data_IF_021697242471
#
_entry.id   IF_021697242471
#
_cell.length_a   1.000
_cell.length_b   1.000
_cell.length_c   1.000
_cell.angle_alpha   90.00
_cell.angle_beta   90.00
_cell.angle_gamma   90.00
#
_symmetry.space_group_name_H-M   'P 1'
#
loop_
_entity.id
_entity.type
_entity.pdbx_description
1 polymer ?
#
# COMPACT_ATOMS: atom_id res chain seq x y z
N UNK A 1 20.88 15.99 -61.68
CA UNK A 1 19.90 17.15 -61.56
C UNK A 1 20.03 17.05 -60.32
N UNK A 2 19.43 18.58 -59.50
CA UNK A 2 20.10 19.12 -58.19
C UNK A 2 19.34 18.86 -57.44
N UNK A 3 19.36 19.01 -55.79
CA UNK A 3 18.72 18.83 -54.69
C UNK A 3 17.62 19.29 -54.51
N UNK A 4 17.09 18.58 -53.37
CA UNK A 4 16.68 19.10 -52.03
C UNK A 4 16.55 18.87 -50.48
N UNK A 5 17.54 18.79 -49.77
CA UNK A 5 17.39 18.00 -48.22
C UNK A 5 16.72 19.83 -47.61
N UNK A 6 15.76 18.82 -47.18
CA UNK A 6 15.42 19.67 -45.59
C UNK A 6 15.32 18.83 -44.20
N UNK A 7 16.06 19.28 -43.52
CA UNK A 7 16.04 18.58 -42.33
C UNK A 7 15.03 20.32 -41.93
N UNK A 8 14.79 20.07 -40.38
CA UNK A 8 13.95 20.89 -39.46
C UNK A 8 14.09 20.56 -38.58
N UNK A 9 15.00 20.69 -37.69
CA UNK A 9 14.91 20.44 -36.37
C UNK A 9 13.97 21.37 -35.46
N UNK A 10 12.90 20.90 -34.81
CA UNK A 10 11.86 21.64 -34.27
C UNK A 10 12.88 22.11 -32.63
N UNK A 11 13.35 22.90 -32.28
CA UNK A 11 13.54 23.44 -30.75
C UNK A 11 12.39 24.01 -30.68
N UNK A 12 12.17 23.54 -29.19
CA UNK A 12 11.18 24.34 -28.70
C UNK A 12 11.62 24.56 -27.23
N UNK A 13 12.44 25.75 -27.45
CA UNK A 13 12.47 26.63 -25.95
C UNK A 13 11.52 27.48 -25.37
N UNK A 14 11.08 27.10 -24.32
CA UNK A 14 10.30 28.01 -23.33
C UNK A 14 11.31 28.48 -22.45
N UNK A 15 11.21 29.52 -22.44
CA UNK A 15 11.99 30.71 -21.70
C UNK A 15 10.84 32.14 -21.61
N UNK A 16 10.54 31.95 -20.32
CA UNK A 16 9.80 33.83 -19.88
C UNK A 16 8.56 34.49 -20.63
N UNK A 17 7.75 34.52 -19.81
CA UNK A 17 6.58 35.71 -19.79
C UNK A 17 6.11 35.93 -18.18
N UNK A 18 7.00 36.94 -17.75
CA UNK A 18 6.67 37.62 -16.51
C UNK A 18 5.19 38.54 -16.83
N UNK A 19 4.51 38.57 -15.66
CA UNK A 19 3.42 39.89 -16.03
C UNK A 19 3.37 40.34 -14.60
N UNK A 20 4.18 41.77 -14.59
CA UNK A 20 3.98 42.41 -12.93
C UNK A 20 2.58 43.49 -13.40
N UNK A 21 2.30 43.90 -11.90
CA UNK A 21 1.71 45.03 -12.16
C UNK A 21 0.09 44.51 -11.78
N UNK A 22 -0.96 45.70 -10.76
CA UNK A 22 -0.16 46.03 -9.63
C UNK A 22 -1.31 46.42 -8.95
N UNK A 23 -1.68 46.81 -7.49
CA UNK A 23 -2.40 47.75 -6.88
C UNK A 23 -2.36 47.43 -4.70
N UNK A 24 -1.76 48.37 -4.42
CA UNK A 24 -1.30 47.97 -2.90
C UNK A 24 -2.47 48.82 -2.03
N UNK A 25 -2.37 48.91 -0.60
CA UNK A 25 -2.53 49.71 0.77
C UNK A 25 -1.60 49.55 0.98
N UNK A 26 -0.97 50.66 2.09
CA UNK A 26 -0.03 50.80 2.73
C UNK A 26 -0.57 50.04 4.79
N UNK A 27 0.00 49.70 5.57
CA UNK A 27 0.32 50.10 6.83
C UNK A 27 1.27 49.90 7.52
N UNK A 28 2.46 50.47 8.26
CA UNK A 28 3.44 50.05 9.04
C UNK A 28 3.49 49.37 9.86
N UNK A 29 4.56 48.36 10.61
CA UNK A 29 4.69 48.50 11.63
C UNK A 29 6.41 48.21 12.11
N UNK A 30 7.43 48.72 11.88
CA UNK A 30 8.84 48.39 13.08
C UNK A 30 9.64 47.29 12.87
N UNK A 31 10.48 46.99 12.49
CA UNK A 31 12.12 46.05 12.48
C UNK A 31 12.34 46.64 13.62
N UNK A 32 13.03 45.26 14.38
CA UNK A 32 14.25 45.05 15.24
C UNK A 32 14.58 43.90 15.57
N UNK A 33 15.47 43.13 14.42
CA UNK A 33 16.22 41.83 14.60
C UNK A 33 17.92 42.84 14.88
N UNK A 34 18.10 42.17 16.18
CA UNK A 34 19.13 42.45 16.72
C UNK A 34 19.56 40.99 16.22
N UNK A 35 21.09 40.38 15.39
CA UNK A 35 21.83 38.99 15.93
C UNK A 35 22.35 38.72 16.74
N UNK A 36 22.26 37.90 17.45
CA UNK A 36 23.59 37.86 18.49
C UNK A 36 23.64 36.08 18.56
N UNK A 37 25.15 36.01 17.76
CA UNK A 37 25.69 34.30 17.75
C UNK A 37 26.41 34.21 18.81
N UNK A 38 26.11 33.19 19.90
CA UNK A 38 27.31 32.40 20.47
C UNK A 38 27.21 31.13 20.36
N UNK A 39 28.07 30.60 20.77
CA UNK A 39 28.59 28.47 19.84
C UNK A 39 28.72 28.03 21.47
N UNK A 40 29.01 26.65 21.17
CA UNK A 40 28.12 25.63 22.29
C UNK A 40 29.03 25.23 23.38
N UNK A 41 28.64 24.66 24.58
CA UNK A 41 29.29 24.09 25.72
C UNK A 41 29.15 22.77 25.42
N UNK A 42 30.35 21.77 25.72
CA UNK A 42 30.28 20.20 25.77
C UNK A 42 30.48 20.08 26.91
N UNK A 43 30.29 18.69 27.19
CA UNK A 43 30.78 17.57 27.91
C UNK A 43 30.44 17.19 29.61
N UNK A 44 29.53 16.68 29.90
CA UNK A 44 30.58 15.15 30.00
C UNK A 44 30.02 13.67 30.25
N UNK A 45 30.32 12.45 30.20
CA UNK A 45 30.74 11.48 30.98
C UNK A 45 29.54 10.45 30.97
N UNK A 46 29.32 8.98 30.31
CA UNK A 46 29.11 8.07 30.78
C UNK A 46 29.19 7.42 31.79
N UNK A 47 29.47 6.27 32.45
CA UNK A 47 28.60 4.80 32.59
C UNK A 47 28.04 4.22 33.63
N UNK A 48 27.16 3.34 34.68
CA UNK A 48 27.46 2.04 34.39
C UNK A 48 26.58 1.25 34.95
N UNK A 49 26.56 0.12 34.29
CA UNK A 49 26.60 -1.36 34.78
C UNK A 49 25.39 -2.32 35.36
N UNK A 50 25.19 -3.40 34.42
CA UNK A 50 24.67 -4.07 34.80
C UNK A 50 24.81 -5.04 36.35
N UNK A 51 24.52 -6.09 36.35
CA UNK A 51 23.19 -7.05 36.08
C UNK A 51 22.57 -7.70 37.50
N UNK A 52 21.95 -8.84 37.59
CA UNK A 52 21.70 -10.46 37.84
C UNK A 52 20.92 -11.15 37.23
N UNK A 53 20.98 -12.45 36.91
CA UNK A 53 20.81 -13.81 36.46
C UNK A 53 19.95 -13.99 38.12
N UNK A 54 19.17 -15.17 38.09
CA UNK A 54 19.48 -16.67 37.83
C UNK A 54 18.19 -17.65 37.63
N UNK A 55 18.35 -18.84 37.32
CA UNK A 55 17.94 -20.27 37.08
C UNK A 55 16.23 -20.50 36.39
N UNK A 56 16.46 -21.35 35.40
CA UNK A 56 16.16 -23.01 35.20
C UNK A 56 15.41 -23.16 36.25
N UNK A 57 14.63 -24.26 36.31
CA UNK A 57 14.23 -25.66 35.84
C UNK A 57 13.31 -26.66 35.07
N UNK A 58 14.17 -27.21 34.55
CA UNK A 58 13.51 -29.11 33.74
C UNK A 58 13.51 -29.58 34.65
N UNK A 59 12.92 -30.91 35.22
CA UNK A 59 12.47 -32.34 34.38
C UNK A 59 11.16 -32.61 34.65
N UNK A 60 10.88 -33.95 33.91
CA UNK A 60 11.67 -35.01 33.71
C UNK A 60 10.85 -36.00 32.46
N UNK A 61 11.36 -37.18 31.94
CA UNK A 61 10.85 -38.39 31.04
C UNK A 61 9.90 -39.18 31.61
N UNK A 62 9.75 -40.08 30.79
CA UNK A 62 9.55 -41.05 30.47
C UNK A 62 8.80 -42.14 29.50
N UNK A 63 9.63 -42.94 28.87
CA UNK A 63 9.11 -44.15 28.00
C UNK A 63 7.43 -44.74 27.75
N UNK A 64 7.15 -45.75 26.57
CA UNK A 64 8.09 -46.37 25.87
C UNK A 64 7.20 -46.96 25.32
N UNK A 65 7.76 -47.36 23.97
CA UNK A 65 7.58 -48.93 23.02
C UNK A 65 6.09 -48.81 22.64
N UNK A 66 5.63 -49.04 21.21
CA UNK A 66 5.43 -50.87 20.79
C UNK A 66 5.30 -50.43 18.95
N UNK A 67 6.33 -51.37 18.42
CA UNK A 67 6.12 -51.64 17.34
C UNK A 67 6.49 -53.47 17.48
N UNK A 68 5.86 -54.15 16.84
CA UNK A 68 5.56 -54.50 15.41
C UNK A 68 4.92 -55.53 14.74
N UNK A 69 4.40 -55.09 13.45
CA UNK A 69 4.12 -56.57 12.42
C UNK A 69 2.46 -57.21 11.67
N UNK A 70 3.07 -57.14 10.37
CA UNK A 70 2.84 -57.91 9.52
C UNK A 70 1.05 -58.08 9.31
N UNK A 71 0.44 -58.23 8.06
CA UNK A 71 0.34 -58.78 7.11
C UNK A 71 -0.07 -58.66 5.55
N UNK A 72 0.28 -59.07 4.40
CA UNK A 72 0.09 -59.23 3.08
C UNK A 72 -1.14 -59.11 2.40
N UNK A 73 -2.14 -59.07 1.74
CA UNK A 73 -1.95 -59.45 0.75
C UNK A 73 -2.55 -58.21 -0.88
N UNK A 74 -2.20 -59.10 -2.11
CA UNK A 74 -1.91 -58.75 -3.47
C UNK A 74 -3.62 -58.23 -3.53
N UNK A 75 -3.97 -57.46 -4.67
CA UNK A 75 -3.75 -57.68 -6.40
C UNK A 75 -3.68 -56.57 -7.19
N UNK A 76 -2.89 -57.01 -8.40
CA UNK A 76 -2.42 -56.71 -9.35
C UNK A 76 -3.79 -56.45 -10.51
N UNK A 77 -3.69 -55.07 -11.26
CA UNK A 77 -4.10 -55.35 -12.54
C UNK A 77 -3.82 -53.84 -13.38
N UNK A 78 -2.33 -53.56 -13.63
CA UNK A 78 -2.51 -52.62 -15.21
C UNK A 78 -2.78 -54.05 -16.27
N UNK A 79 -2.82 -53.19 -17.61
CA UNK A 79 -1.98 -52.56 -18.24
C UNK A 79 -2.75 -51.87 -19.37
N UNK A 80 -1.79 -51.16 -20.38
CA UNK A 80 -1.77 -50.35 -21.46
C UNK A 80 -2.02 -49.10 -21.72
N UNK A 81 -0.90 -48.32 -22.35
CA UNK A 81 -0.89 -47.13 -22.84
C UNK A 81 -0.75 -47.56 -24.50
N UNK A 82 -0.83 -46.79 -25.73
CA UNK A 82 -0.32 -46.81 -26.38
C UNK A 82 0.49 -45.15 -26.56
N UNK A 83 1.39 -45.24 -26.80
CA UNK A 83 1.97 -44.00 -27.79
C UNK A 83 1.82 -43.84 -28.46
N UNK A 84 2.06 -42.30 -29.20
CA UNK A 84 2.44 -42.06 -30.98
C UNK A 84 3.23 -40.47 -30.81
N UNK A 85 3.99 -40.64 -31.53
CA UNK A 85 5.62 -39.57 -31.86
C UNK A 85 5.00 -38.77 -33.22
N UNK A 86 6.01 -37.72 -33.29
CA UNK A 86 6.02 -37.19 -33.98
C UNK A 86 5.08 -35.66 -34.88
N UNK A 87 5.91 -34.33 -35.34
CA UNK A 87 6.56 -34.01 -35.99
C UNK A 87 7.60 -32.67 -35.73
N UNK A 88 8.24 -32.05 -35.84
CA UNK A 88 9.34 -30.90 -35.90
C UNK A 88 8.54 -30.05 -37.18
N UNK A 89 8.80 -29.00 -36.88
CA UNK A 89 9.45 -27.56 -37.69
C UNK A 89 8.79 -26.17 -36.96
N UNK A 90 9.66 -25.78 -37.00
CA UNK A 90 9.87 -24.01 -37.70
C UNK A 90 9.06 -23.00 -36.80
N UNK A 91 10.17 -22.62 -35.89
CA UNK A 91 10.83 -21.18 -35.23
C UNK A 91 10.55 -20.07 -36.34
N UNK A 92 9.38 -18.76 -36.51
CA UNK A 92 9.93 -17.71 -36.71
C UNK A 92 10.08 -17.13 -35.69
N UNK A 93 11.19 -15.92 -35.46
CA UNK A 93 11.67 -15.07 -34.50
C UNK A 93 10.32 -13.72 -34.66
N UNK A 94 10.12 -13.86 -33.18
CA UNK A 94 9.30 -12.79 -32.61
C UNK A 94 10.11 -11.75 -32.32
N UNK A 95 9.83 -10.69 -33.15
CA UNK A 95 10.27 -8.73 -32.86
C UNK A 95 9.34 -9.35 -31.72
N UNK A 96 10.14 -8.24 -30.76
CA UNK A 96 10.18 -7.57 -29.64
C UNK A 96 8.45 -6.23 -29.82
N UNK A 97 7.46 -7.02 -29.72
CA UNK A 97 6.20 -6.41 -30.03
C UNK A 97 5.71 -5.81 -28.67
N UNK A 98 6.08 -4.66 -28.51
CA UNK A 98 5.60 -3.46 -27.38
C UNK A 98 4.11 -3.55 -27.47
N UNK A 99 3.29 -4.54 -26.71
CA UNK A 99 1.97 -4.84 -27.01
C UNK A 99 1.42 -3.50 -25.69
N UNK A 100 0.17 -2.96 -26.25
CA UNK A 100 -0.11 -2.17 -24.96
C UNK A 100 -0.84 -3.17 -24.42
N UNK A 101 -0.46 -2.66 -23.40
CA UNK A 101 -1.20 -3.72 -21.78
C UNK A 101 -2.46 -4.04 -22.08
N UNK A 102 -3.07 -5.04 -22.08
CA UNK A 102 -4.52 -5.65 -22.38
C UNK A 102 -5.33 -5.68 -21.63
N UNK A 103 -6.08 -4.88 -21.66
CA UNK A 103 -7.59 -4.62 -20.42
C UNK A 103 -7.80 -5.89 -20.47
N UNK A 104 -7.59 -6.51 -19.11
CA UNK A 104 -8.59 -7.62 -18.77
C UNK A 104 -9.72 -7.36 -18.09
N UNK A 105 -11.22 -7.69 -18.75
CA UNK A 105 -12.26 -7.69 -18.40
C UNK A 105 -12.66 -9.17 -17.14
N UNK A 106 -13.29 -8.60 -16.07
CA UNK A 106 -13.62 -9.98 -15.62
C UNK A 106 -15.17 -10.12 -15.51
N UNK A 107 -15.30 -11.08 -15.55
CA UNK A 107 -17.00 -11.70 -15.59
C UNK A 107 -17.24 -11.32 -14.43
N UNK A 108 -18.81 -11.59 -13.85
CA UNK A 108 -19.73 -11.63 -12.32
C UNK A 108 -20.00 -12.59 -12.05
N UNK A 109 -19.05 -13.59 -12.52
CA UNK A 109 -19.89 -14.91 -12.15
C UNK A 109 -19.21 -15.74 -11.14
N UNK A 110 -18.16 -14.67 -10.20
CA UNK A 110 -17.29 -15.39 -9.14
C UNK A 110 -18.13 -15.21 -7.49
N UNK A 111 -19.69 -15.93 -8.37
CA UNK A 111 -20.75 -16.30 -6.72
C UNK A 111 -20.18 -17.42 -5.73
N UNK A 112 -19.10 -18.15 -6.02
CA UNK A 112 -18.78 -19.32 -5.62
C UNK A 112 -17.44 -18.92 -4.71
N UNK A 113 -16.57 -18.09 -4.16
CA UNK A 113 -14.74 -17.21 -3.90
C UNK A 113 -15.59 -16.85 -2.58
N UNK A 114 -14.86 -17.60 -1.66
CA UNK A 114 -14.95 -16.63 -0.66
C UNK A 114 -13.87 -15.18 -0.57
N UNK A 115 -14.10 -14.23 -0.05
CA UNK A 115 -13.50 -13.08 0.02
C UNK A 115 -13.05 -12.99 1.33
N UNK A 116 -11.81 -12.45 1.74
CA UNK A 116 -10.95 -11.92 2.73
C UNK A 116 -11.21 -10.29 2.64
N UNK A 117 -11.63 -9.35 3.63
CA UNK A 117 -11.44 -8.18 3.04
C UNK A 117 -11.20 -7.43 4.63
N UNK A 118 -10.51 -6.19 4.75
CA UNK A 118 -9.95 -5.24 6.08
C UNK A 118 -10.70 -3.77 5.30
N UNK A 119 -11.07 -3.05 6.19
CA UNK A 119 -11.54 -1.30 6.69
C UNK A 119 -10.60 -0.63 7.25
N UNK A 120 -10.06 0.03 7.13
CA UNK A 120 -9.44 1.00 8.52
C UNK A 120 -9.83 2.90 7.77
N UNK A 121 -10.05 3.56 9.45
CA UNK A 121 -10.01 5.33 8.74
C UNK A 121 -9.59 5.63 10.34
N UNK A 122 -9.75 7.22 10.46
CA UNK A 122 -9.77 7.60 11.55
C UNK A 122 -10.11 7.24 12.36
N UNK A 123 -10.88 6.85 12.63
CA UNK A 123 -12.30 6.31 14.01
C UNK A 123 -11.59 5.32 14.09
N UNK A 124 -11.84 4.30 13.75
CA UNK A 124 -11.45 2.71 13.73
C UNK A 124 -10.17 2.31 13.25
N UNK A 125 -9.58 0.97 14.36
CA UNK A 125 -8.66 0.41 13.90
C UNK A 125 -9.05 -0.65 12.67
N UNK A 126 -8.38 -1.48 12.03
CA UNK A 126 -8.75 -2.26 10.55
C UNK A 126 -9.80 -3.40 11.40
N UNK A 127 -10.70 -3.19 10.71
CA UNK A 127 -12.00 -4.39 10.83
C UNK A 127 -12.36 -5.09 9.73
N UNK A 128 -12.87 -6.39 9.97
CA UNK A 128 -13.01 -7.31 8.56
C UNK A 128 -14.45 -6.64 8.13
N UNK A 129 -14.46 -7.07 6.97
CA UNK A 129 -15.35 -6.72 5.87
C UNK A 129 -15.60 -7.89 4.96
N UNK A 130 -16.65 -7.99 4.32
CA UNK A 130 -17.42 -8.44 3.60
C UNK A 130 -17.65 -8.30 2.19
N UNK A 131 -16.78 -8.08 1.49
CA UNK A 131 -16.76 -7.47 -0.10
C UNK A 131 -15.84 -7.89 -0.51
N UNK A 132 -16.54 -8.30 -1.88
CA UNK A 132 -15.64 -8.94 -3.11
C UNK A 132 -15.33 -7.63 -4.08
N UNK A 133 -14.88 -7.73 -5.25
CA UNK A 133 -14.74 -6.72 -6.44
C UNK A 133 -16.21 -6.44 -6.88
N UNK A 134 -17.22 -7.25 -7.17
CA UNK A 134 -18.54 -6.74 -7.36
C UNK A 134 -19.47 -5.95 -6.19
N UNK A 135 -19.04 -5.76 -5.38
CA UNK A 135 -19.51 -5.73 -4.38
C UNK A 135 -18.54 -4.72 -3.14
N UNK A 136 -17.97 -3.48 -3.94
CA UNK A 136 -17.42 -2.82 -3.04
C UNK A 136 -18.01 -1.65 -2.62
N UNK A 137 -17.93 -1.27 -1.05
CA UNK A 137 -19.11 0.01 -0.14
C UNK A 137 -18.10 1.58 -0.65
N UNK A 138 -19.28 2.28 -0.92
CA UNK A 138 -18.96 3.02 -1.21
C UNK A 138 -20.16 4.38 -0.80
N UNK A 139 -19.62 5.43 -0.84
CA UNK A 139 -20.84 6.50 -0.51
C UNK A 139 -20.80 7.55 -1.80
N UNK A 140 -22.33 7.76 -1.81
CA UNK A 140 -22.54 8.75 -3.20
C UNK A 140 -22.87 9.99 -2.68
N UNK A 141 -21.85 11.31 -2.26
CA UNK A 141 -21.79 11.80 -1.96
C UNK A 141 -22.49 13.24 -2.93
N UNK A 142 -23.73 13.82 -2.22
CA UNK A 142 -24.60 14.59 -3.07
C UNK A 142 -24.16 15.93 -2.16
N UNK A 143 -23.62 17.13 -2.44
CA UNK A 143 -23.67 18.62 -2.20
C UNK A 143 -25.05 18.96 -1.81
N UNK A 144 -25.59 19.42 -0.89
CA UNK A 144 -26.42 20.61 -0.65
C UNK A 144 -26.00 21.71 -0.02
N UNK A 145 -26.31 22.91 -0.88
CA UNK A 145 -25.98 23.82 -0.41
C UNK A 145 -26.50 24.74 0.48
N UNK A 146 -26.05 25.28 1.75
CA UNK A 146 -26.17 25.49 2.52
C UNK A 146 -26.49 26.75 2.18
N UNK A 147 -28.15 26.59 2.60
CA UNK A 147 -28.57 28.41 2.75
C UNK A 147 -28.46 29.40 3.74
N UNK A 148 -27.65 29.31 4.66
CA UNK A 148 -27.11 30.00 5.41
C UNK A 148 -25.78 30.75 5.09
N UNK A 149 -24.61 29.64 3.93
CA UNK A 149 -23.66 30.36 3.87
C UNK A 149 -23.20 29.71 2.39
N UNK A 150 -23.87 30.65 1.36
CA UNK A 150 -23.04 29.71 -0.24
C UNK A 150 -21.76 29.81 -0.82
N UNK A 151 -20.62 30.38 0.43
CA UNK A 151 -19.23 29.40 0.45
C UNK A 151 -18.92 28.49 1.01
N UNK A 152 -20.14 27.17 1.77
CA UNK A 152 -19.94 26.71 2.68
C UNK A 152 -21.23 25.53 2.31
N UNK A 153 -20.17 24.25 1.34
CA UNK A 153 -21.32 23.21 0.75
C UNK A 153 -21.17 22.49 2.08
N UNK A 154 -22.67 23.12 3.26
CA UNK A 154 -22.72 22.27 4.26
C UNK A 154 -24.01 21.25 3.87
N UNK A 155 -23.53 19.87 4.04
CA UNK A 155 -24.76 18.45 3.99
C UNK A 155 -24.22 17.53 2.83
N UNK A 156 -23.47 17.15 3.30
CA UNK A 156 -23.55 15.65 2.02
C UNK A 156 -24.43 14.91 2.25
N UNK A 157 -25.45 14.86 1.43
CA UNK A 157 -26.68 13.77 1.54
C UNK A 157 -25.65 12.68 1.02
N UNK A 158 -25.44 11.85 1.71
CA UNK A 158 -24.76 10.63 1.71
C UNK A 158 -25.89 8.98 1.24
N UNK A 159 -25.12 8.76 0.16
CA UNK A 159 -26.23 7.19 0.37
C UNK A 159 -25.52 6.12 0.02
N UNK A 160 -24.82 5.33 0.99
CA UNK A 160 -24.13 4.03 0.96
C UNK A 160 -24.59 3.19 -0.42
N UNK A 161 -23.99 3.02 -1.11
CA UNK A 161 -23.99 2.21 -2.69
C UNK A 161 -22.85 1.27 -2.71
N UNK A 162 -23.04 0.72 -3.83
CA UNK A 162 -21.64 -0.51 -3.90
C UNK A 162 -21.56 -0.73 -5.43
N UNK A 163 -20.21 -0.87 -5.85
CA UNK A 163 -19.49 -0.76 -7.08
C UNK A 163 -19.16 -2.10 -7.20
N UNK A 164 -18.96 -1.94 -8.75
CA UNK A 164 -18.20 -3.21 -9.39
C UNK A 164 -16.86 -2.97 -10.28
N UNK A 165 -15.65 -3.24 -9.67
CA UNK A 165 -14.37 -3.55 -10.04
C UNK A 165 -13.89 -4.75 -11.42
N UNK A 166 -14.58 -3.99 -12.45
CA UNK A 166 -14.80 -4.97 -13.54
C UNK A 166 -13.15 -4.98 -14.63
N UNK A 167 -12.35 -3.90 -14.72
CA UNK A 167 -11.34 -4.02 -15.22
C UNK A 167 -10.03 -4.11 -14.34
N UNK A 168 -8.87 -4.44 -14.11
CA UNK A 168 -7.70 -4.55 -14.39
C UNK A 168 -6.76 -2.95 -13.83
N UNK A 169 -6.43 -2.47 -12.75
CA UNK A 169 -6.12 -0.82 -12.60
C UNK A 169 -7.26 -0.59 -11.88
N UNK A 170 -6.69 1.41 -11.82
CA UNK A 170 -7.38 2.03 -11.25
C UNK A 170 -9.20 1.92 -11.57
N UNK A 171 -9.86 2.24 -10.83
CA UNK A 171 -11.26 3.03 -10.93
C UNK A 171 -11.31 4.10 -10.09
N UNK A 172 -11.11 5.00 -10.53
CA UNK A 172 -11.28 6.14 -9.45
C UNK A 172 -12.63 7.35 -10.06
N UNK A 173 -13.54 8.11 -9.07
CA UNK A 173 -14.57 8.72 -9.32
C UNK A 173 -14.27 10.24 -8.49
N UNK A 174 -14.37 10.97 -9.13
CA UNK A 174 -14.57 12.75 -8.68
C UNK A 174 -16.37 12.73 -8.27
N UNK A 175 -16.13 13.66 -6.86
CA UNK A 175 -17.32 14.06 -7.46
C UNK A 175 -17.18 16.02 -6.85
N UNK A 176 -17.82 17.05 -7.55
CA UNK A 176 -17.83 18.13 -7.21
C UNK A 176 -16.05 18.76 -7.07
N UNK A 177 -15.25 17.98 -8.01
CA UNK A 177 -13.85 18.26 -7.69
C UNK A 177 -12.99 17.44 -6.76
N UNK A 178 -13.17 16.63 -5.57
CA UNK A 178 -13.20 15.75 -4.76
C UNK A 178 -12.97 14.51 -4.85
N UNK A 179 -11.77 13.68 -4.94
CA UNK A 179 -11.93 12.40 -5.34
C UNK A 179 -12.90 11.58 -4.03
N UNK A 180 -13.71 10.66 -5.36
CA UNK A 180 -14.62 10.17 -3.75
C UNK A 180 -14.19 8.52 -3.87
N UNK A 181 -13.80 8.18 -4.73
CA UNK A 181 -13.45 6.75 -4.64
C UNK A 181 -12.19 6.61 -5.27
N UNK A 182 -11.17 5.94 -5.09
CA UNK A 182 -9.92 5.30 -6.19
C UNK A 182 -10.06 3.93 -5.32
N UNK A 183 -10.21 2.61 -6.39
CA UNK A 183 -9.74 1.51 -6.08
C UNK A 183 -8.83 0.85 -7.16
N UNK A 184 -7.96 0.31 -6.94
CA UNK A 184 -6.96 -0.68 -8.04
C UNK A 184 -7.60 -2.38 -7.74
N UNK A 185 -7.71 -2.89 -9.11
CA UNK A 185 -7.78 -4.03 -8.91
C UNK A 185 -6.68 -4.87 -9.67
N UNK A 186 -6.45 -6.01 -8.80
CA UNK A 186 -4.87 -6.44 -9.58
C UNK A 186 -5.15 -7.98 -10.07
N UNK A 187 -5.23 -8.33 -11.02
CA UNK A 187 -5.60 -10.00 -11.47
C UNK A 187 -6.89 -10.32 -11.12
N UNK A 188 -7.83 -9.36 -11.15
CA UNK A 188 -9.02 -9.95 -10.57
C UNK A 188 -9.51 -10.09 -9.52
N UNK A 189 -8.34 -10.76 -8.72
CA UNK A 189 -8.63 -11.43 -7.63
C UNK A 189 -8.50 -10.51 -6.33
N UNK A 190 -7.46 -9.55 -6.60
CA UNK A 190 -7.11 -8.41 -5.11
C UNK A 190 -7.87 -7.45 -5.68
N UNK A 191 -8.30 -6.45 -4.64
CA UNK A 191 -8.37 -4.70 -4.49
C UNK A 191 -7.86 -4.13 -3.27
N UNK A 192 -7.79 -3.01 -3.67
CA UNK A 192 -7.44 -2.00 -2.25
C UNK A 192 -7.33 -0.77 -2.58
N UNK A 193 -7.48 -0.04 -1.89
CA UNK A 193 -7.64 1.77 -1.83
C UNK A 193 -8.57 2.56 -0.92
N UNK A 194 -9.50 3.22 -1.45
CA UNK A 194 -10.02 4.18 -0.52
C UNK A 194 -11.30 4.73 -1.11
N UNK A 195 -12.08 4.89 -0.03
CA UNK A 195 -13.65 5.77 -0.49
C UNK A 195 -13.65 7.09 0.86
N UNK A 196 -14.28 8.21 0.30
CA UNK A 196 -14.88 8.72 1.06
C UNK A 196 -15.73 8.67 1.89
N UNK A 197 -16.03 8.85 3.26
CA UNK A 197 -17.35 8.97 4.31
C UNK A 197 -17.62 9.73 4.88
N UNK A 198 -18.57 9.87 4.85
CA UNK A 198 -19.03 11.49 5.83
C UNK A 198 -19.15 11.18 7.07
N UNK A 199 -18.88 12.56 7.77
CA UNK A 199 -18.86 12.51 9.10
C UNK A 199 -20.35 12.26 9.52
N UNK A 200 -20.79 11.60 11.19
CA UNK A 200 -22.29 11.41 11.42
C UNK A 200 -22.43 13.15 11.21
N UNK A 201 -22.50 14.35 11.63
CA UNK A 201 -22.77 15.43 11.84
C UNK A 201 -23.00 15.81 9.70
N UNK A 202 -22.54 15.30 9.67
CA UNK A 202 -22.51 15.24 7.70
C UNK A 202 -21.57 16.91 7.01
N UNK A 203 -20.92 17.14 8.22
CA UNK A 203 -20.41 18.31 7.97
C UNK A 203 -18.82 18.35 7.17
N UNK A 204 -18.52 17.11 7.52
CA UNK A 204 -16.57 16.71 6.56
C UNK A 204 -16.85 15.60 6.37
N UNK A 205 -16.45 15.01 5.70
CA UNK A 205 -15.79 13.57 5.50
C UNK A 205 -14.32 13.47 5.54
N UNK A 206 -14.55 12.08 5.85
CA UNK A 206 -12.89 11.68 5.84
C UNK A 206 -12.62 10.12 5.05
N UNK A 207 -11.59 9.57 5.01
CA UNK A 207 -11.13 8.72 4.15
C UNK A 207 -10.94 7.54 4.76
N UNK A 208 -11.86 6.37 4.42
CA UNK A 208 -11.68 5.21 4.72
C UNK A 208 -10.71 3.84 3.62
N UNK A 209 -10.10 3.18 4.04
CA UNK A 209 -8.86 2.52 3.23
C UNK A 209 -9.41 1.55 3.57
N UNK A 210 -9.79 0.07 2.40
CA UNK A 210 -10.00 -1.05 2.20
C UNK A 210 -9.17 -1.65 1.25
N UNK A 211 -9.13 -2.98 1.54
CA UNK A 211 -8.64 -3.93 1.10
C UNK A 211 -9.40 -5.17 0.66
N UNK A 212 -9.36 -5.72 -0.12
CA UNK A 212 -9.50 -7.81 -0.30
C UNK A 212 -9.64 -8.01 -1.17
N UNK A 213 -9.38 -9.82 -0.67
CA UNK A 213 -9.07 -10.86 -2.14
C UNK A 213 -9.13 -11.96 -2.12
N UNK A 214 -9.84 -12.67 -3.12
CA UNK A 214 -10.31 -14.04 -2.43
C UNK A 214 -9.19 -14.55 -2.05
N UNK A 215 -9.72 -15.44 -1.11
CA UNK A 215 -8.81 -16.39 0.30
C UNK A 215 -8.35 -17.26 -0.04
N UNK A 216 -8.85 -18.06 -1.97
CA UNK A 216 -7.97 -19.25 -1.89
C UNK A 216 -6.63 -18.93 -2.60
N UNK A 217 -6.17 -17.30 -2.66
CA UNK A 217 -4.91 -17.33 -3.10
C UNK A 217 -4.23 -16.87 -2.00
N UNK A 218 -4.84 -16.72 -1.01
CA UNK A 218 -3.89 -16.08 0.46
C UNK A 218 -2.96 -17.58 0.57
N UNK A 219 -1.45 -16.70 0.42
CA UNK A 219 -0.24 -17.54 0.91
C UNK A 219 0.03 -18.24 2.91
N UNK A 220 -0.24 -19.21 2.95
CA UNK A 220 -0.15 -19.91 3.86
C UNK A 220 1.17 -20.37 4.83
N UNK A 221 2.67 -20.53 3.60
CA UNK A 221 3.29 -20.76 3.96
C UNK A 221 4.02 -20.74 4.90
N UNK A 222 5.08 -21.20 5.80
CA UNK A 222 6.07 -20.76 6.42
C UNK A 222 7.15 -19.62 6.38
N UNK A 223 7.59 -18.77 7.07
CA UNK A 223 7.90 -18.07 6.63
C UNK A 223 9.43 -18.14 7.02
N UNK A 224 9.84 -18.79 8.03
CA UNK A 224 11.01 -18.90 8.88
C UNK A 224 12.21 -18.67 8.11
N UNK A 225 12.06 -19.72 7.03
CA UNK A 225 13.05 -19.64 5.77
C UNK A 225 13.00 -18.61 4.52
N UNK A 226 12.19 -18.11 4.43
CA UNK A 226 11.05 -17.15 3.32
C UNK A 226 12.12 -15.87 2.93
N UNK A 227 12.58 -16.24 1.91
CA UNK A 227 13.23 -14.52 1.71
C UNK A 227 12.75 -13.84 0.29
N UNK A 228 12.33 -12.65 0.04
CA UNK A 228 12.08 -12.17 -1.09
C UNK A 228 11.85 -10.61 -1.13
N UNK A 229 11.55 -9.90 -1.80
CA UNK A 229 11.66 -8.49 -2.13
C UNK A 229 10.53 -8.32 -2.58
N UNK A 230 9.99 -7.11 -1.74
CA UNK A 230 8.40 -6.44 -2.58
C UNK A 230 8.86 -4.58 -3.05
N UNK A 231 8.25 -4.63 -3.22
CA UNK A 231 8.50 -3.14 -4.04
C UNK A 231 7.30 -2.51 -4.82
N UNK A 232 6.64 -1.45 -4.56
CA UNK A 232 5.56 -0.69 -5.44
C UNK A 232 5.53 1.17 -5.17
N UNK A 233 5.26 1.00 -6.58
CA UNK A 233 4.97 2.72 -6.62
C UNK A 233 3.50 3.56 -5.75
N UNK A 234 3.63 4.36 -5.32
CA UNK A 234 2.46 4.30 -4.44
C UNK A 234 1.93 3.53 -3.67
N UNK A 235 2.75 2.54 -3.14
CA UNK A 235 2.86 1.23 -2.82
C UNK A 235 1.72 1.15 -1.28
N UNK A 236 1.83 2.50 -0.67
CA UNK A 236 1.30 2.48 0.64
C UNK A 236 0.49 3.98 0.66
N UNK A 237 -1.30 4.04 0.46
CA UNK A 237 -1.96 4.54 0.36
C UNK A 237 -2.70 5.23 1.86
N UNK A 238 -2.13 6.44 2.47
CA UNK A 238 -2.76 6.62 3.98
C UNK A 238 -3.18 8.06 4.22
N UNK A 239 -3.50 8.22 5.14
CA UNK A 239 -4.13 9.76 5.73
C UNK A 239 -3.23 10.27 6.99
N UNK A 240 -2.66 10.99 6.90
CA UNK A 240 -1.81 11.83 8.06
C UNK A 240 -2.75 12.96 8.44
N UNK A 241 -2.31 12.89 9.74
CA UNK A 241 -3.17 14.28 10.48
C UNK A 241 -1.84 15.67 10.48
N UNK A 242 -2.86 16.58 9.80
CA UNK A 242 -1.94 17.74 9.58
C UNK A 242 -2.59 19.21 10.19
N UNK A 243 -2.53 19.25 11.19
CA UNK A 243 -3.62 20.31 12.40
C UNK A 243 -4.74 19.23 12.65
N UNK A 244 -5.84 19.80 12.05
CA UNK A 244 -7.14 19.04 12.65
C UNK A 244 -7.70 17.98 11.29
N UNK A 245 -7.43 18.32 10.86
CA UNK A 245 -7.55 17.67 9.30
C UNK A 245 -6.89 16.04 9.03
N UNK A 246 -6.68 15.27 8.44
CA UNK A 246 -6.46 13.94 7.62
C UNK A 246 -6.07 14.09 6.35
N UNK A 247 -5.06 14.53 5.74
CA UNK A 247 -4.81 14.71 4.21
C UNK A 247 -4.39 13.19 4.02
N UNK A 248 -4.65 12.89 2.83
CA UNK A 248 -3.89 11.70 2.34
C UNK A 248 -2.78 11.89 1.24
N UNK A 249 -1.84 11.13 1.74
CA UNK A 249 -0.27 10.82 0.90
C UNK A 249 -0.64 9.75 0.18
N UNK A 250 0.80 9.24 -0.16
CA UNK A 250 1.19 8.23 -0.91
C UNK A 250 2.95 8.22 -0.55
N UNK A 251 2.89 6.99 -0.49
CA UNK A 251 4.38 6.45 -0.21
C UNK A 251 5.23 5.27 -1.03
N UNK A 252 5.98 5.55 -1.73
CA UNK A 252 7.05 4.26 -2.30
C UNK A 252 7.39 3.14 -1.63
N UNK A 253 7.13 1.64 -1.57
CA UNK A 253 7.10 0.78 -0.35
C UNK A 253 8.04 -0.29 -1.20
N UNK A 254 9.83 -0.47 -0.17
CA UNK A 254 10.40 -0.95 -0.92
C UNK A 254 10.83 -2.11 0.72
N UNK A 255 10.18 -3.26 0.51
CA UNK A 255 10.15 -4.51 1.81
C UNK A 255 10.73 -5.62 1.51
N UNK A 256 11.88 -5.99 2.48
CA UNK A 256 12.49 -7.40 2.20
C UNK A 256 12.48 -8.40 3.35
N UNK A 257 11.88 -9.52 3.13
CA UNK A 257 12.08 -10.54 3.55
C UNK A 257 13.71 -11.22 3.58
N UNK A 258 14.03 -11.09 5.35
CA UNK A 258 15.04 -11.92 4.81
C UNK A 258 15.15 -13.00 6.53
N UNK A 259 14.71 -14.38 5.94
CA UNK A 259 14.57 -15.34 6.91
C UNK A 259 13.49 -15.27 7.85
N UNK A 260 12.38 -14.81 6.77
CA UNK A 260 10.97 -14.34 7.88
C UNK A 260 11.26 -12.94 8.35
N UNK A 261 12.37 -12.45 8.72
CA UNK A 261 12.90 -11.08 9.04
C UNK A 261 12.33 -9.89 8.00
N UNK A 262 11.52 -8.77 8.35
CA UNK A 262 10.84 -8.06 7.78
C UNK A 262 11.87 -6.49 8.03
N UNK A 263 12.14 -5.97 6.95
CA UNK A 263 13.04 -4.86 6.56
C UNK A 263 12.95 -4.24 5.45
N UNK A 264 12.67 -2.58 5.57
CA UNK A 264 12.66 -1.77 4.66
C UNK A 264 12.41 -0.75 4.72
N UNK A 265 11.41 0.16 3.80
CA UNK A 265 10.95 1.73 4.05
C UNK A 265 9.80 2.06 3.34
N UNK A 266 9.51 3.20 3.68
CA UNK A 266 8.57 4.03 2.73
C UNK A 266 9.05 5.65 2.12
N UNK A 267 9.46 5.85 1.15
CA UNK A 267 9.65 6.75 0.65
C UNK A 267 8.73 7.66 0.30
N UNK A 268 8.94 9.04 0.16
CA UNK A 268 8.26 10.46 -0.65
C UNK A 268 8.78 10.61 -1.77
N UNK A 269 7.29 9.54 -3.12
CA UNK A 269 7.36 9.99 -4.41
C UNK A 269 7.48 10.80 -5.19
N UNK A 270 7.65 12.21 -4.59
CA UNK A 270 7.49 13.72 -4.70
C UNK A 270 8.71 14.32 -4.18
N UNK A 271 9.57 13.31 -3.60
CA UNK A 271 10.76 14.65 -3.03
C UNK A 271 11.90 14.27 -4.19
N UNK A 272 12.46 15.51 -4.76
CA UNK A 272 13.56 15.14 -4.72
C UNK A 272 15.32 15.15 -4.41
N UNK A 273 15.01 15.16 -2.73
CA UNK A 273 15.91 15.20 -1.82
C UNK A 273 16.25 14.21 -1.59
N UNK A 274 17.59 13.94 -1.30
CA UNK A 274 18.64 12.49 -1.00
C UNK A 274 17.64 11.81 0.14
N UNK A 275 17.20 12.39 1.51
CA UNK A 275 16.57 11.57 1.98
C UNK A 275 15.18 11.60 1.91
N UNK A 276 14.31 11.01 1.63
CA UNK A 276 13.02 10.95 1.26
C UNK A 276 12.02 10.06 1.64
N UNK A 277 12.92 9.44 2.94
CA UNK A 277 11.92 8.44 3.65
C UNK A 277 11.16 8.70 4.63
N UNK A 278 10.09 8.30 4.64
CA UNK A 278 8.46 9.06 5.71
C UNK A 278 8.61 7.93 6.86
N UNK A 279 8.85 6.27 6.48
CA UNK A 279 8.57 5.45 7.41
C UNK A 279 10.31 4.14 7.25
N UNK A 280 10.38 3.81 8.41
CA UNK A 280 10.96 2.23 8.24
C UNK A 280 10.03 1.37 8.66
N UNK A 281 10.49 0.24 7.84
CA UNK A 281 9.95 -1.08 7.88
C UNK A 281 10.80 -1.84 8.50
N UNK A 282 9.50 -2.76 9.92
CA UNK A 282 10.52 -3.75 10.71
C UNK A 282 8.95 -4.45 11.22
N UNK A 283 9.88 -5.74 11.55
CA UNK A 283 8.83 -7.23 11.53
C UNK A 283 9.51 -8.53 11.53
N UNK A 284 8.20 -9.21 11.38
CA UNK A 284 8.65 -10.89 11.51
C UNK A 284 7.49 -11.27 10.90
N UNK A 285 7.68 -12.45 9.83
CA UNK A 285 6.28 -13.66 9.53
C UNK A 285 5.50 -12.43 8.78
N UNK A 286 4.44 -12.32 9.48
CA UNK A 286 3.14 -11.51 8.77
C UNK A 286 2.98 -10.49 9.74
N UNK A 287 3.31 -9.76 11.03
CA UNK A 287 3.49 -8.76 11.80
C UNK A 287 4.45 -7.75 11.10
N UNK A 288 3.98 -6.49 10.75
CA UNK A 288 4.81 -5.70 10.48
C UNK A 288 4.40 -4.28 11.64
N UNK A 289 5.56 -3.78 11.69
CA UNK A 289 5.37 -2.04 12.30
C UNK A 289 6.52 -1.15 11.15
N UNK A 290 5.14 -0.44 11.17
CA UNK A 290 5.90 0.77 10.35
C UNK A 290 5.96 2.03 11.25
N UNK A 291 7.36 2.18 11.47
CA UNK A 291 7.90 3.44 12.51
C UNK A 291 8.18 4.45 11.47
N UNK A 292 7.56 6.10 12.08
CA UNK A 292 8.35 6.94 11.40
C UNK A 292 9.62 7.26 11.35
N UNK A 293 10.18 7.83 10.44
CA UNK A 293 11.40 7.99 10.07
C UNK A 293 11.48 9.23 11.78
N UNK A 294 12.44 9.33 12.08
CA UNK A 294 13.09 10.46 13.46
C UNK A 294 12.74 11.97 12.07
N UNK A 295 13.02 12.27 10.94
CA UNK A 295 12.83 13.46 10.61
C UNK A 295 11.74 13.34 9.94
N UNK A 296 11.19 12.88 9.86
CA UNK A 296 9.66 12.19 9.34
C UNK A 296 8.26 13.91 9.22
N UNK A 297 8.25 14.62 8.22
CA UNK A 297 8.47 15.31 7.48
C UNK A 297 6.37 15.77 7.89
N UNK A 298 5.82 14.58 8.47
CA UNK A 298 4.52 15.14 9.02
C UNK A 298 5.02 15.37 10.64
N UNK A 299 6.02 15.17 11.03
CA UNK A 299 5.86 15.58 12.67
C UNK A 299 5.64 14.46 13.37
N UNK A 300 5.63 13.31 12.66
CA UNK A 300 5.00 11.61 13.00
C UNK A 300 6.04 11.19 14.75
N UNK A 301 5.77 10.79 15.93
CA UNK A 301 6.84 10.64 16.62
C UNK A 301 7.01 9.06 16.48
N UNK A 302 8.37 8.92 15.94
CA UNK A 302 9.02 7.33 15.74
C UNK A 302 9.28 6.74 17.45
N UNK A 303 8.69 7.25 18.48
CA UNK A 303 9.47 6.24 19.89
C UNK A 303 7.66 6.40 20.67
N UNK A 304 6.59 6.47 19.84
CA UNK A 304 5.05 7.19 20.87
C UNK A 304 3.88 6.51 19.61
N UNK A 305 2.82 6.38 20.40
CA UNK A 305 1.64 6.02 19.43
C UNK A 305 1.54 6.36 17.58
N UNK A 306 2.84 6.67 17.10
CA UNK A 306 2.72 7.00 15.54
C UNK A 306 3.29 5.52 14.85
N UNK A 307 3.18 4.75 15.82
CA UNK A 307 4.15 3.30 15.41
C UNK A 307 3.15 2.56 15.28
N UNK A 308 2.63 1.84 13.93
CA UNK A 308 1.74 1.06 13.16
C UNK A 308 1.79 0.07 13.54
N UNK A 309 0.89 -1.39 14.02
CA UNK A 309 0.85 -2.70 13.76
C UNK A 309 0.25 -3.08 12.88
N UNK A 310 0.93 -3.29 11.71
CA UNK A 310 -0.11 -4.20 10.52
C UNK A 310 0.03 -5.92 10.27
N UNK A 311 -1.27 -6.27 10.18
CA UNK A 311 -1.06 -7.81 9.62
C UNK A 311 -1.09 -7.69 8.23
N UNK A 312 0.04 -8.20 7.52
CA UNK A 312 0.73 -8.73 5.91
C UNK A 312 -0.12 -10.04 5.62
N UNK A 313 -0.94 -9.96 4.60
CA UNK A 313 -1.58 -11.35 3.61
C UNK A 313 -0.22 -11.35 2.51
N UNK A 314 0.16 -12.83 2.69
CA UNK A 314 1.10 -12.98 1.04
C UNK A 314 -0.40 -13.76 0.76
N UNK A 315 -0.22 -13.18 -0.68
CA UNK A 315 -0.87 -13.53 -1.86
C UNK A 315 -0.12 -14.01 -2.99
N UNK A 316 -0.61 -15.34 -3.35
CA UNK A 316 0.07 -15.64 -4.71
C UNK A 316 -1.54 -15.62 -5.83
N UNK A 317 -0.77 -15.20 -6.92
CA UNK A 317 -2.12 -14.46 -7.87
C UNK A 317 -1.19 -14.77 -9.12
N UNK A 318 -2.00 -15.29 -10.25
CA UNK A 318 -1.37 -15.85 -11.64
C UNK A 318 0.31 -15.58 -11.90
N UNK A 319 0.71 -16.60 -10.81
CA UNK A 319 2.73 -16.80 -10.65
C UNK A 319 3.22 -15.10 -10.31
N UNK A 320 2.49 -14.36 -10.15
CA UNK A 320 2.89 -13.01 -9.23
C UNK A 320 2.72 -13.05 -8.00
N UNK A 321 3.38 -12.83 -6.87
CA UNK A 321 3.21 -12.66 -5.03
C UNK A 321 2.85 -11.00 -4.92
N UNK A 322 1.97 -10.67 -3.90
CA UNK A 322 1.57 -9.47 -3.42
C UNK A 322 1.97 -9.83 -1.79
N UNK A 323 2.21 -8.58 -0.91
CA UNK A 323 1.51 -8.15 0.30
C UNK A 323 0.24 -6.99 0.03
N UNK A 324 -0.33 -7.62 1.26
CA UNK A 324 -1.50 -6.29 1.49
C UNK A 324 -1.71 -5.99 3.08
N UNK A 325 -1.76 -5.23 3.53
CA UNK A 325 -2.18 -4.93 4.71
C UNK A 325 -2.89 -3.71 5.08
N UNK A 326 -3.81 -3.93 6.14
CA UNK A 326 -4.47 -1.83 6.49
C UNK A 326 -3.74 -2.21 7.95
N UNK A 327 -3.65 -0.58 8.45
CA UNK A 327 -3.07 -0.55 9.61
C UNK A 327 -3.71 1.02 10.02
N UNK A 328 -3.60 1.26 11.33
CA UNK A 328 -3.88 2.89 11.98
C UNK A 328 -3.25 2.88 13.14
N UNK A 329 -2.40 3.85 13.35
CA UNK A 329 -1.84 4.79 14.63
C UNK A 329 -2.33 5.37 15.04
N UNK A 330 -2.18 6.73 16.24
CA UNK A 330 -2.35 7.78 16.44
C UNK A 330 -2.45 8.42 15.24
N UNK A 331 -1.56 9.36 14.60
CA UNK A 331 -2.08 10.34 13.65
C UNK A 331 -2.04 9.99 12.48
N UNK A 332 -1.95 8.50 11.71
CA UNK A 332 -2.06 7.81 10.59
C UNK A 332 -2.69 6.53 10.89
N UNK A 333 -3.23 6.72 9.51
CA UNK A 333 -3.94 4.93 8.66
C UNK A 333 -4.11 5.16 7.16
N UNK A 334 -4.03 3.57 7.04
CA UNK A 334 -4.24 3.31 5.52
C UNK A 334 -3.59 2.23 5.02
N UNK A 335 -3.76 1.96 4.11
CA UNK A 335 -3.53 0.57 3.38
C UNK A 335 -1.76 0.61 2.48
N UNK A 336 -1.41 -0.72 2.79
CA UNK A 336 -0.28 -0.81 2.15
C UNK A 336 -0.50 -2.37 0.87
N UNK A 337 0.26 -1.86 -0.12
CA UNK A 337 0.09 -3.41 -1.34
C UNK A 337 1.43 -2.87 -1.85
N UNK A 338 1.81 -4.13 -2.17
CA UNK A 338 3.81 -4.21 -2.91
C UNK A 338 3.30 -5.31 -3.83
N UNK A 339 3.83 -5.34 -4.66
CA UNK A 339 4.32 -6.66 -5.46
C UNK A 339 5.68 -7.65 -5.29
N UNK A 340 6.15 -8.76 -5.55
CA UNK A 340 7.19 -9.08 -5.61
C UNK A 340 7.71 -8.98 -6.45
N UNK A 341 9.58 -8.34 -6.29
CA UNK A 341 10.33 -8.18 -7.45
C UNK A 341 11.04 -9.85 -7.66
N UNK A 342 11.07 -10.18 -8.99
CA UNK A 342 11.99 -10.88 -9.55
C UNK A 342 13.56 -10.89 -8.86
N UNK A 343 14.13 -11.86 -8.46
CA UNK A 343 15.34 -11.61 -7.72
C UNK A 343 16.13 -11.37 -9.13
N UNK A 344 16.90 -10.39 -9.52
CA UNK A 344 17.96 -9.72 -10.24
C UNK A 344 19.14 -10.51 -10.23
#
# INVERSE_FOLDING_TARGET
MKELVIKTSLFIGLSSLLVACGGGSDTNAESSHEAQQVNPTAVNSQPQVEPKTHNETQPEKQLEKEQPQDREDKNQLQPEQPKNQNTREDKPAHTPSSQPAVVKVYADSDINTEWFGMKTSKYHSPTVINENRNNVEIYDLVLVENPDDQTKYDKTKSKQTTIALRKEGETSHYSHGKLNYSFDLVNGNIYYGYYLKPEADYKNSYLTYSYAFDKSIEDNRSLANYSAKYSQYGGFSFSVKIGNDYIQQFGDVDLIYTNGRISGEITNPHSSEVNNKIFDLEGKERELIIRPNKDNEYKLSSNGGDNMSMQLHLINSNQKEYIIGAGKAENYYGVLFAEKKENE
#
